data_IF_682237700406
#
_entry.id   IF_682237700406
#
_cell.length_a   1.000
_cell.length_b   1.000
_cell.length_c   1.000
_cell.angle_alpha   90.00
_cell.angle_beta   90.00
_cell.angle_gamma   90.00
#
_symmetry.space_group_name_H-M   'P 1'
#
loop_
_entity.id
_entity.type
_entity.pdbx_description
1 polymer ?
#
# COMPACT_ATOMS: atom_id res chain seq x y z
N UNK A 1 -26.83 -43.95 -27.21
CA UNK A 1 -25.83 -42.56 -25.79
C UNK A 1 -26.63 -41.07 -27.10
N UNK A 2 -26.57 -40.52 -27.11
CA UNK A 2 -26.99 -39.15 -27.95
C UNK A 2 -25.99 -38.04 -28.62
N UNK A 3 -25.50 -38.23 -28.98
CA UNK A 3 -24.16 -37.48 -29.43
C UNK A 3 -24.28 -35.74 -29.32
N UNK A 4 -25.61 -35.74 -29.44
CA UNK A 4 -26.25 -33.94 -29.05
C UNK A 4 -26.07 -34.11 -27.58
N UNK A 5 -26.04 -35.10 -26.72
CA UNK A 5 -25.94 -34.88 -25.03
C UNK A 5 -24.30 -34.75 -25.08
N UNK A 6 -23.55 -35.19 -25.77
CA UNK A 6 -22.33 -35.29 -25.84
C UNK A 6 -21.79 -34.04 -25.77
N UNK A 7 -22.13 -33.43 -27.15
CA UNK A 7 -21.34 -32.33 -27.57
C UNK A 7 -22.15 -31.16 -26.87
N UNK A 8 -23.18 -30.89 -26.18
CA UNK A 8 -24.01 -30.12 -25.24
C UNK A 8 -23.32 -29.94 -23.80
N UNK A 9 -23.06 -30.85 -23.32
CA UNK A 9 -22.03 -31.18 -22.52
C UNK A 9 -20.72 -31.03 -22.76
N UNK A 10 -19.79 -31.15 -23.82
CA UNK A 10 -18.42 -30.90 -23.98
C UNK A 10 -18.90 -29.42 -23.98
N UNK A 11 -19.54 -28.41 -24.85
CA UNK A 11 -19.67 -27.12 -24.80
C UNK A 11 -20.01 -26.62 -23.60
N UNK A 12 -20.81 -27.27 -22.87
CA UNK A 12 -20.65 -26.65 -21.22
C UNK A 12 -19.64 -26.64 -20.58
N UNK A 13 -18.79 -27.45 -20.67
CA UNK A 13 -17.77 -27.86 -20.05
C UNK A 13 -16.08 -26.82 -20.83
N UNK A 14 -16.28 -26.55 -22.13
CA UNK A 14 -15.68 -25.57 -22.67
C UNK A 14 -16.09 -24.25 -21.77
N UNK A 15 -17.43 -23.93 -21.79
CA UNK A 15 -17.56 -22.40 -21.59
C UNK A 15 -16.83 -22.38 -19.83
N UNK A 16 -17.34 -23.51 -18.81
CA UNK A 16 -17.00 -23.37 -17.58
C UNK A 16 -15.42 -23.26 -18.05
N UNK A 17 -14.40 -23.32 -18.76
CA UNK A 17 -12.90 -23.26 -18.30
C UNK A 17 -12.76 -21.67 -18.83
N UNK A 18 -13.49 -20.96 -19.02
CA UNK A 18 -12.60 -19.71 -19.44
C UNK A 18 -12.78 -18.70 -18.82
N UNK A 19 -13.76 -18.97 -17.26
CA UNK A 19 -13.80 -17.85 -15.74
C UNK A 19 -12.25 -17.76 -14.97
N UNK A 20 -11.12 -16.96 -15.97
CA UNK A 20 -10.18 -16.68 -15.14
C UNK A 20 -10.67 -15.34 -14.20
N UNK A 21 -10.86 -15.54 -13.23
CA UNK A 21 -11.04 -15.30 -11.82
C UNK A 21 -9.86 -14.38 -11.57
N UNK A 22 -9.93 -12.77 -11.94
CA UNK A 22 -9.18 -12.08 -11.76
C UNK A 22 -8.76 -11.67 -10.37
N UNK A 23 -7.46 -11.20 -9.78
CA UNK A 23 -7.50 -10.00 -9.10
C UNK A 23 -7.52 -8.90 -9.14
N UNK A 24 -8.06 -8.05 -7.78
CA UNK A 24 -8.62 -6.65 -7.78
C UNK A 24 -8.12 -5.87 -6.98
N UNK A 25 -7.57 -4.80 -7.15
CA UNK A 25 -7.62 -4.03 -6.03
C UNK A 25 -6.64 -2.65 -6.70
N UNK A 26 -6.58 -1.68 -5.16
CA UNK A 26 -6.33 -0.22 -5.31
C UNK A 26 -5.32 0.17 -4.09
N UNK A 27 -4.69 1.41 -4.59
CA UNK A 27 -3.81 2.02 -3.59
C UNK A 27 -4.54 2.98 -3.31
N UNK A 28 -5.39 3.57 -1.86
CA UNK A 28 -6.36 4.33 -1.92
C UNK A 28 -5.40 5.24 -0.91
N UNK A 29 -4.14 5.11 0.04
CA UNK A 29 -3.64 5.93 0.48
C UNK A 29 -1.90 5.75 0.46
N UNK A 30 -0.99 6.84 -0.36
CA UNK A 30 -1.64 7.84 -1.00
C UNK A 30 -2.74 7.59 -2.25
N UNK A 31 -3.73 7.86 -2.76
CA UNK A 31 -4.36 7.49 -3.39
C UNK A 31 -3.54 7.54 -4.36
N UNK A 32 -3.83 6.37 -5.38
CA UNK A 32 -3.14 6.32 -6.92
C UNK A 32 -4.07 7.27 -8.27
N UNK A 33 -2.97 8.12 -8.79
CA UNK A 33 -3.49 8.70 -10.44
C UNK A 33 -5.28 8.36 -10.80
N UNK A 34 -5.09 6.45 -10.83
CA UNK A 34 -6.23 6.27 -11.43
C UNK A 34 -7.94 5.90 -9.90
N UNK A 35 -6.87 6.30 -8.64
CA UNK A 35 -7.75 6.22 -7.90
C UNK A 35 -8.03 7.61 -7.04
N UNK A 36 -7.80 8.78 -7.11
CA UNK A 36 -7.89 9.75 -6.87
C UNK A 36 -9.17 10.65 -7.26
N UNK A 37 -9.61 10.45 -7.86
CA UNK A 37 -10.86 10.62 -8.02
C UNK A 37 -11.99 10.84 -7.17
N UNK A 38 -11.94 9.49 -6.51
CA UNK A 38 -12.72 9.27 -4.90
C UNK A 38 -12.14 9.74 -4.04
N UNK A 39 -11.44 11.05 -3.96
CA UNK A 39 -10.94 11.68 -3.00
C UNK A 39 -11.14 13.21 -3.65
N UNK A 40 -12.08 13.36 -4.44
CA UNK A 40 -12.26 14.79 -4.90
C UNK A 40 -11.56 15.45 -5.74
N UNK A 41 -9.83 14.67 -5.94
CA UNK A 41 -9.01 15.13 -6.81
C UNK A 41 -9.41 15.63 -8.47
N UNK A 42 -9.07 16.43 -9.00
CA UNK A 42 -9.46 16.66 -10.81
C UNK A 42 -8.80 15.97 -11.57
N UNK A 43 -9.26 14.71 -11.56
CA UNK A 43 -8.97 13.31 -11.95
C UNK A 43 -10.04 13.11 -12.69
N UNK A 44 -9.99 12.14 -13.86
CA UNK A 44 -10.72 11.33 -14.62
C UNK A 44 -11.64 10.49 -13.76
N UNK A 45 -12.93 10.09 -13.71
CA UNK A 45 -13.60 9.01 -13.60
C UNK A 45 -13.09 7.57 -13.84
N UNK A 46 -12.18 7.08 -12.71
CA UNK A 46 -12.04 5.40 -13.30
C UNK A 46 -12.90 4.80 -12.40
N UNK A 47 -13.79 4.35 -12.76
CA UNK A 47 -14.66 3.13 -11.50
C UNK A 47 -13.81 1.64 -12.00
N UNK A 48 -13.38 1.77 -12.60
CA UNK A 48 -12.38 0.17 -12.67
C UNK A 48 -10.88 0.54 -11.93
N UNK A 49 -10.76 1.51 -10.96
CA UNK A 49 -9.60 1.76 -10.55
C UNK A 49 -8.78 0.80 -10.28
N UNK A 50 -9.42 -0.83 -9.48
CA UNK A 50 -9.24 -1.65 -8.64
C UNK A 50 -8.52 -2.44 -9.94
N UNK A 51 -8.36 -2.24 -11.31
CA UNK A 51 -8.36 -2.78 -12.31
C UNK A 51 -7.03 -2.85 -12.71
N UNK A 52 -6.26 -2.29 -12.34
CA UNK A 52 -4.64 -1.82 -13.81
C UNK A 52 -3.95 -2.96 -13.10
N UNK A 53 -4.11 -3.72 -14.19
CA UNK A 53 -3.59 -5.26 -14.47
C UNK A 53 -2.67 -5.46 -15.18
N UNK A 54 -1.03 -5.70 -15.17
CA UNK A 54 -0.48 -6.48 -16.07
C UNK A 54 -0.62 -7.40 -15.93
N UNK A 55 -1.46 -8.78 -16.94
CA UNK A 55 -1.20 -10.14 -17.69
C UNK A 55 0.20 -10.82 -16.80
N UNK A 56 -0.09 -11.83 -16.67
CA UNK A 56 1.08 -12.63 -16.38
C UNK A 56 2.04 -13.27 -17.57
N UNK A 57 3.08 -12.53 -17.94
CA UNK A 57 3.95 -12.66 -19.07
C UNK A 57 4.26 -11.84 -19.74
N UNK A 58 3.26 -10.94 -19.68
CA UNK A 58 3.45 -9.64 -20.32
C UNK A 58 4.47 -8.46 -20.25
N UNK A 59 5.03 -7.87 -20.46
CA UNK A 59 5.62 -6.28 -20.10
C UNK A 59 4.76 -5.43 -20.11
N UNK A 60 4.18 -4.66 -18.93
CA UNK A 60 4.11 -3.65 -18.80
C UNK A 60 4.72 -2.35 -18.44
N UNK A 61 3.50 -1.04 -18.42
CA UNK A 61 4.29 -0.01 -18.14
C UNK A 61 4.63 -0.15 -16.77
N UNK A 62 5.17 0.78 -15.60
CA UNK A 62 5.67 0.52 -14.17
C UNK A 62 4.32 1.06 -13.02
N UNK A 63 3.42 2.11 -14.03
CA UNK A 63 2.52 2.17 -13.35
C UNK A 63 1.31 1.15 -13.97
N UNK A 64 1.65 -0.06 -14.53
CA UNK A 64 0.20 -0.69 -15.11
C UNK A 64 -0.42 -0.34 -16.49
N UNK A 65 -0.30 0.88 -16.98
CA UNK A 65 -0.64 0.66 -18.34
C UNK A 65 -0.45 2.43 -18.49
N UNK A 66 -0.73 2.82 -19.97
CA UNK A 66 -0.19 4.02 -20.88
C UNK A 66 -0.96 5.30 -19.54
N UNK A 67 -2.10 5.10 -19.53
CA UNK A 67 -3.33 6.00 -19.10
C UNK A 67 -2.51 6.37 -17.63
N UNK A 68 -1.74 5.34 -16.65
CA UNK A 68 -1.20 5.90 -15.95
C UNK A 68 -0.32 6.32 -15.77
N UNK A 69 0.75 5.93 -16.82
CA UNK A 69 2.43 6.82 -17.02
C UNK A 69 2.07 8.20 -17.37
N UNK A 70 3.28 8.94 -16.78
CA UNK A 70 3.46 10.53 -17.80
C UNK A 70 2.75 10.53 -18.86
N UNK A 71 1.89 11.43 -19.09
CA UNK A 71 1.32 12.42 -20.36
C UNK A 71 -0.06 11.43 -20.19
N UNK A 72 -0.10 10.61 -19.87
CA UNK A 72 -1.39 10.04 -19.54
C UNK A 72 -2.82 10.50 -19.14
N UNK A 73 -4.06 10.07 -19.01
CA UNK A 73 -5.02 10.52 -19.03
C UNK A 73 -4.74 10.87 -17.43
N UNK A 74 -4.98 10.07 -16.18
CA UNK A 74 -4.73 9.67 -14.76
C UNK A 74 -3.40 10.94 -14.54
N UNK A 75 -2.24 10.61 -15.09
CA UNK A 75 -1.15 11.29 -14.57
C UNK A 75 -0.79 12.98 -14.99
N UNK A 76 -2.09 13.88 -14.05
CA UNK A 76 -2.00 15.05 -14.41
C UNK A 76 -1.09 16.02 -13.63
N UNK A 77 0.13 15.27 -12.86
CA UNK A 77 0.95 16.29 -12.08
C UNK A 77 0.14 16.45 -10.87
N UNK A 78 -1.14 16.07 -10.39
CA UNK A 78 -1.60 16.40 -8.88
C UNK A 78 -0.76 15.64 -7.67
N UNK A 79 -0.43 16.57 -6.86
CA UNK A 79 0.09 16.05 -5.40
C UNK A 79 -1.07 15.59 -4.61
N UNK A 80 -1.20 14.35 -4.51
CA UNK A 80 -2.24 14.03 -3.46
C UNK A 80 -2.08 13.65 -1.98
N UNK A 81 -0.15 14.00 -1.41
CA UNK A 81 0.02 14.05 -0.38
C UNK A 81 1.65 14.77 -0.07
N UNK A 82 2.07 15.13 0.95
CA UNK A 82 2.72 16.38 1.05
C UNK A 82 3.10 15.49 2.38
N UNK A 83 4.49 14.68 2.49
CA UNK A 83 5.01 13.94 3.69
C UNK A 83 6.86 14.96 3.80
N UNK A 84 7.78 14.45 4.88
CA UNK A 84 8.48 14.78 5.26
C UNK A 84 9.57 13.78 4.80
N UNK A 85 10.93 13.82 4.95
CA UNK A 85 12.28 12.77 4.37
C UNK A 85 12.19 12.33 5.89
N UNK A 86 11.96 10.93 5.91
CA UNK A 86 12.39 9.67 6.80
C UNK A 86 11.06 9.30 7.56
N UNK A 87 9.61 10.36 6.64
CA UNK A 87 8.50 9.58 7.73
C UNK A 87 7.98 8.34 7.76
N UNK A 88 7.20 8.04 8.65
CA UNK A 88 6.69 6.86 8.42
C UNK A 88 5.33 7.08 8.32
N UNK A 89 4.47 6.86 6.66
CA UNK A 89 3.61 7.02 6.10
C UNK A 89 2.25 5.35 6.39
N UNK A 90 1.47 5.89 6.48
CA UNK A 90 -0.16 4.74 5.80
C UNK A 90 0.14 4.97 4.85
N UNK A 91 -0.30 3.60 4.59
CA UNK A 91 -0.35 2.73 3.33
C UNK A 91 -1.64 2.42 3.54
N UNK A 92 -2.80 2.70 2.56
CA UNK A 92 -3.99 1.68 2.49
C UNK A 92 -4.33 1.00 0.99
N UNK A 93 -4.51 -0.22 1.13
CA UNK A 93 -4.97 -0.51 -0.06
C UNK A 93 -6.30 -0.88 0.20
N UNK A 94 -7.09 -1.20 -0.87
CA UNK A 94 -8.68 -2.07 -0.86
C UNK A 94 -8.57 -3.04 -1.58
N UNK A 95 -8.51 -4.26 -1.56
CA UNK A 95 -8.24 -5.27 -1.94
C UNK A 95 -9.17 -6.09 -2.33
N UNK A 96 -10.28 -5.68 -3.24
CA UNK A 96 -11.54 -6.46 -4.07
C UNK A 96 -11.76 -7.50 -4.10
N UNK A 97 -11.17 -8.21 -5.01
CA UNK A 97 -10.82 -9.67 -4.97
C UNK A 97 -9.24 -10.51 -4.75
N UNK A 98 -9.21 -10.86 -3.49
CA UNK A 98 -8.03 -11.35 -3.37
C UNK A 98 -7.62 -12.89 -3.53
N UNK A 99 -6.50 -12.78 -4.53
CA UNK A 99 -5.09 -13.65 -5.11
C UNK A 99 -3.97 -14.43 -4.39
N UNK A 100 -3.78 -13.87 -3.19
CA UNK A 100 -2.83 -13.72 -2.41
C UNK A 100 -1.35 -13.08 -2.87
N UNK A 101 -0.30 -13.96 -2.79
CA UNK A 101 0.63 -13.35 -3.12
C UNK A 101 1.49 -11.83 -2.69
N UNK A 102 1.90 -11.28 -2.84
CA UNK A 102 2.57 -10.31 -2.34
C UNK A 102 2.48 -9.01 -2.65
N UNK A 103 2.40 -7.37 -2.12
CA UNK A 103 2.89 -6.59 -2.11
C UNK A 103 4.27 -5.48 -1.93
N UNK A 104 4.63 -4.70 -2.97
CA UNK A 104 5.70 -4.37 -2.86
C UNK A 104 5.63 -2.79 -3.08
N UNK A 105 6.53 -2.00 -2.30
CA UNK A 105 6.39 -0.33 -2.47
C UNK A 105 7.35 0.50 -2.82
N UNK A 106 7.78 0.95 -3.84
CA UNK A 106 8.98 2.04 -4.17
C UNK A 106 8.58 3.52 -4.16
N UNK A 107 9.57 4.73 -4.25
CA UNK A 107 9.23 5.69 -4.41
C UNK A 107 10.37 6.21 -5.22
N UNK A 108 9.95 6.53 -6.35
CA UNK A 108 10.81 7.16 -7.16
C UNK A 108 10.94 9.39 -6.85
N UNK A 109 12.15 9.71 -7.14
CA UNK A 109 12.25 11.21 -6.59
C UNK A 109 12.20 11.49 -7.99
N UNK A 110 10.93 11.89 -9.09
CA UNK A 110 10.94 11.98 -10.63
C UNK A 110 10.93 13.65 -10.88
N UNK A 111 10.72 14.49 -10.15
CA UNK A 111 10.83 15.84 -9.91
C UNK A 111 10.02 16.60 -11.42
N UNK A 112 9.57 16.02 -12.60
CA UNK A 112 8.92 15.89 -13.55
C UNK A 112 7.59 15.30 -13.71
N UNK A 113 6.77 15.90 -14.31
CA UNK A 113 5.22 15.44 -14.48
C UNK A 113 5.45 14.71 -15.84
N UNK A 114 5.57 15.48 -16.72
CA UNK A 114 5.80 14.93 -18.01
C UNK A 114 7.14 13.43 -18.49
N UNK A 115 7.65 13.13 -17.36
CA UNK A 115 8.85 12.26 -17.08
C UNK A 115 8.53 10.54 -16.86
N UNK A 116 8.43 10.11 -17.31
CA UNK A 116 8.14 8.32 -17.36
C UNK A 116 9.26 7.96 -16.02
N UNK A 117 8.68 7.33 -14.97
CA UNK A 117 9.40 6.74 -13.68
C UNK A 117 9.84 5.53 -14.64
N UNK A 118 11.38 4.98 -14.10
CA UNK A 118 12.21 4.32 -14.59
C UNK A 118 12.46 3.19 -13.34
N UNK A 119 12.46 1.92 -13.80
CA UNK A 119 12.82 0.81 -13.15
C UNK A 119 14.14 0.76 -12.01
N UNK A 120 15.32 1.42 -12.28
CA UNK A 120 16.01 2.33 -12.36
C UNK A 120 16.18 2.95 -10.79
N UNK A 121 15.34 4.29 -11.03
CA UNK A 121 15.14 4.46 -9.95
C UNK A 121 14.24 4.14 -8.72
N UNK A 122 13.20 3.39 -9.27
CA UNK A 122 12.01 2.74 -8.17
C UNK A 122 13.36 1.84 -7.50
N UNK A 123 13.84 0.84 -7.97
CA UNK A 123 14.01 0.01 -7.68
C UNK A 123 15.38 0.43 -6.66
N UNK A 124 15.80 1.52 -6.59
CA UNK A 124 16.52 2.37 -5.35
C UNK A 124 16.08 2.95 -4.27
N UNK A 125 14.74 3.12 -3.98
CA UNK A 125 14.05 3.31 -3.30
C UNK A 125 13.18 2.44 -2.70
N UNK A 126 13.64 0.86 -2.39
CA UNK A 126 12.42 -0.02 -1.82
C UNK A 126 11.82 0.71 -0.39
N UNK A 127 10.51 0.84 -0.44
CA UNK A 127 10.12 0.73 1.05
C UNK A 127 9.71 0.00 1.49
N UNK A 128 10.25 -0.01 3.21
CA UNK A 128 10.15 -1.07 4.17
C UNK A 128 9.05 -0.64 5.53
N UNK A 129 8.87 -1.40 6.08
CA UNK A 129 7.91 -0.87 7.61
C UNK A 129 9.33 -0.96 8.46
N UNK A 130 8.47 -0.25 9.54
CA UNK A 130 9.66 0.01 10.62
C UNK A 130 10.63 -1.14 11.24
N UNK A 131 10.15 -2.51 10.88
CA UNK A 131 10.67 -3.47 11.20
C UNK A 131 11.77 -3.74 9.96
N UNK A 132 11.54 -3.73 8.86
CA UNK A 132 12.84 -3.73 7.62
C UNK A 132 11.85 -4.63 6.72
N UNK A 133 10.49 -4.93 6.77
CA UNK A 133 10.38 -6.28 5.78
C UNK A 133 9.68 -4.53 4.57
N UNK A 134 10.15 -5.59 3.20
CA UNK A 134 9.94 -5.33 2.13
C UNK A 134 8.82 -5.88 1.70
N UNK A 135 8.08 -6.42 1.85
CA UNK A 135 6.80 -7.25 1.02
C UNK A 135 5.94 -7.32 2.32
N UNK A 136 4.32 -6.89 2.06
CA UNK A 136 3.50 -7.01 2.64
C UNK A 136 2.65 -8.62 2.00
N UNK A 137 2.90 -9.76 2.80
CA UNK A 137 2.03 -10.87 2.17
C UNK A 137 0.64 -11.06 2.29
N UNK A 138 -0.02 -11.22 1.03
CA UNK A 138 -1.61 -11.13 1.15
C UNK A 138 -1.84 -12.33 1.76
N UNK A 139 -2.57 -12.49 2.36
CA UNK A 139 -3.48 -13.73 2.82
C UNK A 139 -3.83 -14.96 2.07
N UNK A 140 -3.97 -16.38 2.40
CA UNK A 140 -4.21 -17.46 1.33
C UNK A 140 -5.29 -16.62 0.83
N UNK A 141 -6.26 -17.19 -1.14
CA UNK A 141 -6.85 -16.67 -1.46
C UNK A 141 -8.57 -17.05 -0.41
N UNK A 142 -8.36 -17.58 0.01
CA UNK A 142 -9.47 -18.97 0.54
C UNK A 142 -9.80 -17.69 1.99
N UNK A 143 -8.99 -17.08 2.63
CA UNK A 143 -9.25 -16.44 3.40
C UNK A 143 -10.44 -15.11 3.43
N UNK A 144 -11.02 -15.33 4.63
CA UNK A 144 -12.36 -14.59 5.01
C UNK A 144 -11.96 -12.97 5.38
N UNK A 145 -10.42 -12.93 5.43
CA UNK A 145 -9.82 -11.90 5.88
C UNK A 145 -9.10 -11.10 4.64
N UNK A 146 -8.62 -12.10 3.68
CA UNK A 146 -8.05 -11.76 2.46
C UNK A 146 -8.18 -10.29 1.68
N UNK A 147 -10.07 -10.25 1.57
CA UNK A 147 -10.39 -9.01 1.01
C UNK A 147 -10.74 -8.08 1.57
N UNK A 148 -10.86 -7.16 1.24
CA UNK A 148 -11.04 -5.91 2.00
C UNK A 148 -10.10 -4.58 2.30
N UNK A 149 -10.15 -3.41 2.94
CA UNK A 149 -9.17 -2.80 3.30
C UNK A 149 -7.67 -3.26 4.28
N UNK A 150 -6.41 -3.12 3.45
CA UNK A 150 -5.19 -3.28 4.55
C UNK A 150 -4.63 -2.15 4.52
N UNK A 151 -3.85 -1.87 5.84
CA UNK A 151 -3.35 -0.78 6.34
C UNK A 151 -2.03 -1.13 6.59
N UNK A 152 -0.80 -0.33 6.04
CA UNK A 152 0.48 -0.53 6.18
C UNK A 152 1.20 0.47 6.62
N UNK A 153 2.59 0.58 7.63
CA UNK A 153 3.04 1.65 7.85
C UNK A 153 4.45 1.36 7.39
N UNK A 154 5.04 2.48 6.46
CA UNK A 154 6.16 2.14 5.38
C UNK A 154 7.36 3.66 5.92
N UNK A 155 8.41 3.93 6.19
CA UNK A 155 9.31 4.28 6.10
C UNK A 155 9.59 4.85 4.78
N UNK A 156 9.79 6.27 4.88
CA UNK A 156 10.38 7.15 3.54
C UNK A 156 11.99 7.37 3.80
N UNK A 157 12.89 7.03 2.81
CA UNK A 157 13.58 7.24 3.23
C UNK A 157 14.53 8.54 3.50
N UNK A 158 15.60 8.41 4.29
CA UNK A 158 15.91 10.03 5.19
C UNK A 158 16.68 10.89 4.98
N UNK A 159 16.85 10.32 3.70
CA UNK A 159 17.88 11.20 2.23
C UNK A 159 17.42 11.60 1.55
N UNK A 160 15.83 11.33 0.84
CA UNK A 160 14.92 11.60 0.07
C UNK A 160 14.82 12.78 0.12
N UNK A 161 14.53 13.90 -0.84
CA UNK A 161 13.69 14.69 -0.73
C UNK A 161 13.09 15.13 -2.06
N UNK A 162 11.63 15.27 -2.42
CA UNK A 162 10.88 16.06 -3.93
C UNK A 162 10.19 16.61 -4.32
N UNK A 163 10.37 17.32 -4.70
CA UNK A 163 9.14 18.14 -5.26
C UNK A 163 7.71 17.81 -5.79
N UNK A 164 8.04 16.52 -6.53
CA UNK A 164 7.10 15.34 -6.96
C UNK A 164 8.02 14.22 -6.81
N UNK A 165 7.28 13.13 -6.24
CA UNK A 165 7.90 11.40 -6.32
C UNK A 165 6.54 10.74 -6.47
N UNK A 166 7.03 9.83 -7.47
CA UNK A 166 6.30 8.57 -7.48
C UNK A 166 6.46 7.63 -6.19
N UNK A 167 4.89 7.00 -5.95
CA UNK A 167 5.55 6.17 -5.19
C UNK A 167 4.26 4.79 -5.76
N UNK A 168 4.90 3.79 -5.93
CA UNK A 168 4.63 2.80 -6.89
C UNK A 168 3.99 1.67 -6.17
N UNK A 169 3.06 1.10 -5.89
CA UNK A 169 2.71 -0.05 -5.33
C UNK A 169 2.69 -0.97 -6.68
N UNK A 170 3.32 -2.13 -6.51
CA UNK A 170 2.98 -3.17 -7.06
C UNK A 170 2.53 -4.41 -6.33
N UNK A 171 1.11 -4.84 -6.76
CA UNK A 171 1.18 -6.44 -6.38
C UNK A 171 1.02 -7.65 -7.08
N UNK A 172 2.22 -8.28 -6.48
CA UNK A 172 2.21 -9.87 -7.97
C UNK A 172 1.35 -10.81 -7.19
N UNK A 173 0.21 -11.48 -8.02
CA UNK A 173 -0.49 -12.26 -7.36
C UNK A 173 0.15 -13.90 -7.19
N UNK A 174 -0.86 -14.58 -6.09
CA UNK A 174 -0.80 -16.12 -6.24
C UNK A 174 -1.61 -16.27 -6.92
N UNK A 175 -1.91 -16.34 -8.51
CA UNK A 175 -2.71 -16.80 -9.55
C UNK A 175 -2.21 -18.20 -10.14
N UNK A 176 -1.59 -18.11 -10.36
CA UNK A 176 -0.79 -18.99 -11.38
C UNK A 176 0.03 -20.47 -10.50
N UNK A 177 -0.13 -21.57 -11.37
CA UNK A 177 0.29 -22.97 -11.04
C UNK A 177 1.65 -23.30 -12.14
N UNK A 178 1.49 -22.53 -13.18
CA UNK A 178 1.95 -23.23 -14.15
C UNK A 178 3.41 -23.13 -14.28
N UNK A 179 4.13 -24.17 -14.11
CA UNK A 179 5.04 -24.77 -14.42
C UNK A 179 6.31 -23.69 -15.23
N UNK A 180 7.23 -23.11 -15.07
CA UNK A 180 8.43 -23.06 -15.61
C UNK A 180 9.36 -23.94 -15.80
N UNK A 181 9.83 -24.81 -16.89
CA UNK A 181 10.76 -25.54 -17.27
C UNK A 181 12.61 -25.25 -16.64
N UNK A 182 12.58 -23.65 -16.53
CA UNK A 182 13.56 -23.14 -16.30
C UNK A 182 13.65 -23.25 -14.65
N UNK A 183 12.55 -23.61 -13.88
CA UNK A 183 12.32 -23.93 -12.25
C UNK A 183 11.67 -24.94 -12.04
N UNK A 184 12.47 -26.26 -12.49
CA UNK A 184 11.88 -27.50 -12.13
C UNK A 184 11.45 -27.74 -10.39
N UNK A 185 12.18 -27.16 -9.88
CA UNK A 185 11.85 -26.95 -8.03
C UNK A 185 10.08 -26.17 -8.11
N UNK A 186 9.54 -25.58 -8.72
CA UNK A 186 8.35 -24.79 -8.81
C UNK A 186 7.46 -25.64 -9.62
N UNK A 187 8.15 -27.08 -9.98
CA UNK A 187 6.64 -27.90 -10.75
C UNK A 187 6.12 -29.01 -9.89
N UNK A 188 6.16 -28.75 -8.71
CA UNK A 188 5.20 -30.08 -7.67
C UNK A 188 3.99 -29.24 -7.76
N UNK A 189 2.66 -29.95 -8.06
CA UNK A 189 1.59 -29.20 -8.02
C UNK A 189 0.79 -28.70 -6.37
N UNK A 190 1.64 -28.54 -6.15
CA UNK A 190 1.42 -27.76 -4.07
C UNK A 190 2.29 -26.47 -4.54
N UNK A 191 2.53 -25.97 -5.48
CA UNK A 191 3.51 -24.96 -4.88
C UNK A 191 3.15 -23.65 -5.99
N UNK A 192 2.05 -23.26 -5.43
CA UNK A 192 0.65 -22.25 -5.82
C UNK A 192 2.04 -20.86 -5.93
N UNK A 193 1.87 -20.32 -6.80
CA UNK A 193 2.52 -19.07 -7.28
C UNK A 193 3.97 -19.12 -8.30
N UNK A 194 4.09 -19.97 -8.86
CA UNK A 194 4.77 -20.43 -10.03
C UNK A 194 4.81 -20.02 -11.22
N UNK A 195 5.76 -19.72 -11.89
CA UNK A 195 5.77 -18.69 -13.21
C UNK A 195 5.09 -17.47 -13.06
N UNK A 196 5.29 -16.69 -14.12
CA UNK A 196 4.33 -15.72 -14.64
C UNK A 196 3.17 -15.31 -14.00
N UNK A 197 3.20 -14.18 -12.68
CA UNK A 197 1.92 -14.20 -12.34
C UNK A 197 1.55 -12.56 -12.85
N UNK A 198 0.25 -12.76 -12.38
CA UNK A 198 -1.01 -11.26 -12.79
C UNK A 198 0.12 -10.46 -11.64
N UNK A 199 0.03 -8.96 -11.89
CA UNK A 199 0.68 -7.74 -11.80
C UNK A 199 -0.49 -6.86 -11.31
N UNK A 200 -0.67 -6.26 -10.33
CA UNK A 200 -1.38 -4.82 -10.29
C UNK A 200 -0.72 -3.65 -9.70
N UNK A 201 -1.18 -2.86 -10.31
CA UNK A 201 -0.34 -1.39 -10.25
C UNK A 201 -0.99 -0.28 -9.49
N UNK A 202 -0.58 0.78 -8.80
CA UNK A 202 -0.92 2.03 -8.42
C UNK A 202 0.40 2.66 -8.41
N UNK A 203 0.41 4.14 -9.30
CA UNK A 203 1.03 5.49 -8.85
C UNK A 203 0.25 5.83 -8.09
N UNK A 204 1.07 6.85 -7.51
CA UNK A 204 1.08 7.91 -6.22
C UNK A 204 1.86 9.35 -6.33
N UNK A 205 1.18 10.26 -7.01
CA UNK A 205 2.16 11.57 -7.31
C UNK A 205 2.48 12.63 -5.96
N UNK A 206 3.59 12.69 -5.41
CA UNK A 206 3.20 13.06 -3.84
C UNK A 206 5.06 14.12 -3.46
N UNK A 207 4.97 14.43 -2.78
CA UNK A 207 5.98 15.88 -2.31
C UNK A 207 6.77 14.92 -0.91
N UNK A 208 7.87 15.22 -0.72
CA UNK A 208 8.62 14.76 0.25
C UNK A 208 9.12 16.15 -0.02
N UNK A 209 9.00 16.77 1.52
CA UNK A 209 9.58 18.26 2.13
C UNK A 209 11.23 17.46 3.02
N UNK A 210 12.18 18.17 2.81
CA UNK A 210 13.56 18.31 4.10
C UNK A 210 12.12 18.48 5.60
N UNK A 211 13.28 17.19 6.44
CA UNK A 211 12.81 17.47 7.80
C UNK A 211 13.20 19.26 8.17
N UNK A 212 12.20 19.50 8.37
CA UNK A 212 12.93 21.06 9.42
C UNK A 212 14.07 20.89 10.19
N UNK A 213 15.01 21.26 10.51
CA UNK A 213 16.31 20.56 11.42
C UNK A 213 15.64 21.56 12.77
N UNK A 214 14.38 21.17 13.56
CA UNK A 214 14.66 21.18 15.36
C UNK A 214 16.32 21.45 15.62
N UNK A 215 16.29 22.18 15.71
CA UNK A 215 18.25 22.99 15.64
C UNK A 215 18.78 21.66 16.58
N UNK A 216 20.21 21.57 16.63
CA UNK A 216 21.28 20.85 17.28
C UNK A 216 20.94 21.25 18.71
N UNK A 217 20.26 20.46 19.76
CA UNK A 217 20.48 21.01 21.37
C UNK A 217 21.85 20.79 21.46
N UNK A 218 22.83 21.23 22.16
CA UNK A 218 23.95 21.53 22.16
C UNK A 218 24.12 19.74 23.58
N UNK A 219 25.09 19.06 22.95
CA UNK A 219 25.50 18.14 23.62
C UNK A 219 25.30 18.84 25.12
N UNK A 220 24.27 18.06 26.22
CA UNK A 220 24.56 18.16 27.42
C UNK A 220 24.63 17.06 27.76
N UNK A 221 26.25 16.67 28.55
CA UNK A 221 26.97 16.12 29.39
C UNK A 221 26.58 14.64 29.71
N UNK A 222 26.55 13.42 29.80
CA UNK A 222 25.58 12.58 30.25
C UNK A 222 25.98 11.86 32.21
N UNK A 223 25.20 12.52 32.80
CA UNK A 223 25.09 11.76 34.30
C UNK A 223 24.81 10.72 34.07
N UNK A 224 25.49 9.88 34.89
CA UNK A 224 25.37 8.33 35.00
C UNK A 224 23.74 7.86 35.96
N UNK A 225 23.25 6.93 35.55
CA UNK A 225 22.14 6.17 36.18
C UNK A 225 22.06 4.96 35.80
N UNK A 226 22.51 3.86 36.23
CA UNK A 226 22.20 2.72 36.84
C UNK A 226 20.92 2.22 36.36
N UNK A 227 20.24 1.50 36.15
CA UNK A 227 19.43 0.42 36.20
C UNK A 227 19.15 -0.66 35.08
N UNK A 228 19.73 -1.80 35.14
CA UNK A 228 19.07 -3.43 34.12
C UNK A 228 17.52 -3.42 35.25
N UNK A 229 16.69 -3.75 34.66
CA UNK A 229 16.51 -5.13 33.38
C UNK A 229 15.38 -4.93 32.57
N UNK A 230 15.10 -6.14 31.57
CA UNK A 230 13.66 -6.91 31.31
C UNK A 230 13.68 -6.10 29.90
N UNK A 231 13.72 -6.79 29.13
CA UNK A 231 13.68 -7.28 27.91
C UNK A 231 11.66 -7.85 27.86
N UNK A 232 10.99 -7.25 27.10
CA UNK A 232 9.67 -8.09 26.19
C UNK A 232 9.62 -6.91 25.24
N UNK A 233 10.11 -7.79 23.73
CA UNK A 233 10.02 -7.51 22.83
C UNK A 233 8.67 -6.18 22.60
N UNK A 234 8.93 -5.29 22.19
CA UNK A 234 7.78 -4.13 21.63
C UNK A 234 8.30 -3.43 21.06
N UNK A 235 7.75 -2.84 19.85
CA UNK A 235 7.93 -2.15 18.42
C UNK A 235 8.05 -0.74 19.33
N UNK A 236 9.33 -0.61 19.87
CA UNK A 236 8.81 1.24 20.40
C UNK A 236 9.11 2.01 19.29
N UNK A 237 8.21 2.57 18.56
CA UNK A 237 8.88 3.87 18.10
C UNK A 237 9.84 4.56 18.57
N UNK A 238 11.13 4.92 17.77
CA UNK A 238 11.71 5.67 18.01
C UNK A 238 11.16 7.10 18.16
N UNK A 239 12.05 7.79 19.22
CA UNK A 239 11.93 8.47 20.23
C UNK A 239 11.87 10.22 18.48
N UNK A 240 10.24 10.69 18.25
CA UNK A 240 10.19 11.41 17.54
C UNK A 240 8.54 10.90 16.48
N UNK A 241 8.38 9.87 16.53
CA UNK A 241 6.99 9.36 15.93
C UNK A 241 5.79 10.61 16.00
N UNK A 242 6.20 11.79 14.99
CA UNK A 242 4.37 12.44 15.19
C UNK A 242 3.69 12.35 14.28
N UNK A 243 2.16 11.95 14.69
CA UNK A 243 1.39 11.96 13.72
C UNK A 243 1.36 13.26 12.85
N UNK A 244 1.75 13.65 11.61
CA UNK A 244 1.95 14.96 11.06
C UNK A 244 0.53 15.04 10.16
N UNK A 245 -0.81 15.88 11.07
CA UNK A 245 -1.48 16.18 9.91
C UNK A 245 -1.94 17.36 10.73
N UNK A 246 -0.81 18.40 11.73
CA UNK A 246 -0.90 19.31 12.20
C UNK A 246 -0.72 20.01 10.75
N UNK A 247 -1.59 21.09 10.33
CA UNK A 247 -1.25 22.38 9.28
C UNK A 247 -0.38 23.59 10.30
N UNK A 248 0.64 23.89 9.70
CA UNK A 248 1.09 24.52 10.68
C UNK A 248 0.46 25.64 11.41
N UNK A 249 -0.74 26.23 10.80
CA UNK A 249 -2.06 27.02 11.05
C UNK A 249 -2.79 26.64 12.60
N UNK A 250 -2.37 25.47 12.84
CA UNK A 250 -3.62 25.11 14.02
C UNK A 250 -2.79 24.42 15.29
N UNK A 251 -3.25 25.22 16.42
CA UNK A 251 -3.02 24.88 17.56
C UNK A 251 -2.84 23.84 17.68
N UNK A 252 -1.60 22.96 18.53
CA UNK A 252 -1.53 22.05 18.68
C UNK A 252 -1.95 21.18 20.15
N UNK A 253 -2.96 22.25 20.23
CA UNK A 253 -3.56 22.03 22.17
C UNK A 253 -5.46 22.29 22.09
N UNK A 254 -6.02 20.84 21.29
CA UNK A 254 -7.28 20.17 21.12
C UNK A 254 -8.17 19.29 20.77
N UNK A 255 -6.60 17.99 20.61
CA UNK A 255 -7.41 16.81 19.73
C UNK A 255 -7.05 15.31 20.94
N UNK A 256 -8.06 15.44 21.76
CA UNK A 256 -8.49 14.71 22.55
C UNK A 256 -8.80 13.41 21.46
N UNK A 257 -7.77 12.30 21.18
CA UNK A 257 -8.27 11.20 20.18
C UNK A 257 -8.62 10.13 21.15
N UNK A 258 -10.05 10.30 21.02
CA UNK A 258 -10.78 8.91 21.62
C UNK A 258 -10.60 8.19 20.27
N UNK A 259 -10.75 8.41 19.39
CA UNK A 259 -10.46 6.95 18.37
C UNK A 259 -9.17 5.99 17.95
N UNK A 260 -9.87 4.92 19.08
CA UNK A 260 -9.08 3.41 19.32
C UNK A 260 -9.43 2.28 18.31
N UNK A 261 -8.39 1.67 18.07
CA UNK A 261 -8.87 0.39 17.60
C UNK A 261 -10.10 -0.81 18.07
N UNK A 262 -10.78 -1.60 17.68
CA UNK A 262 -11.23 -2.52 17.69
C UNK A 262 -10.37 -3.91 18.43
N UNK A 263 -10.87 -4.88 18.36
CA UNK A 263 -9.89 -5.84 19.37
C UNK A 263 -9.59 -6.63 18.17
N UNK A 264 -10.65 -7.00 17.44
CA UNK A 264 -10.21 -7.14 16.08
C UNK A 264 -8.94 -6.57 14.93
N UNK A 265 -9.04 -5.60 15.09
CA UNK A 265 -8.58 -4.55 14.44
C UNK A 265 -6.89 -5.04 14.84
N UNK A 266 -6.89 -4.72 16.38
CA UNK A 266 -5.64 -5.23 17.19
C UNK A 266 -4.96 -6.44 17.22
N UNK A 267 -5.92 -7.45 16.87
CA UNK A 267 -5.51 -8.84 16.59
C UNK A 267 -4.78 -8.92 15.11
N UNK A 268 -5.35 -8.12 13.96
CA UNK A 268 -4.53 -8.49 12.55
C UNK A 268 -3.10 -7.35 12.93
N UNK A 269 -3.40 -6.25 13.43
CA UNK A 269 -2.53 -5.20 12.81
C UNK A 269 -1.26 -5.30 13.98
N UNK A 270 -2.12 -5.90 15.34
CA UNK A 270 -0.51 -5.38 16.51
C UNK A 270 -1.96 -4.30 17.49
N UNK A 271 -1.66 -4.54 18.66
CA UNK A 271 -2.70 -2.92 19.46
C UNK A 271 -2.08 -2.06 19.03
N UNK A 272 -1.01 -0.95 19.43
CA UNK A 272 -0.76 -0.09 18.93
C UNK A 272 -0.12 0.38 17.31
N UNK A 273 -0.22 -0.52 16.18
CA UNK A 273 -0.42 0.04 14.70
C UNK A 273 -2.05 0.05 14.23
N UNK A 274 -2.80 -0.88 15.42
CA UNK A 274 -4.42 -0.63 15.30
C UNK A 274 -4.42 0.81 15.54
N UNK A 275 -4.09 1.71 16.64
CA UNK A 275 -4.57 2.26 17.64
C UNK A 275 -4.04 3.36 16.56
N UNK A 276 -2.87 3.26 16.23
CA UNK A 276 -1.79 4.27 15.27
C UNK A 276 -3.03 4.77 14.14
N UNK A 277 -3.78 3.34 13.20
CA UNK A 277 -4.58 3.73 12.08
C UNK A 277 -5.77 4.75 12.36
N UNK A 278 -6.43 4.13 13.68
CA UNK A 278 -7.60 4.80 13.84
C UNK A 278 -7.56 5.82 14.06
N UNK A 279 -6.29 6.69 15.20
CA UNK A 279 -5.81 7.96 15.57
C UNK A 279 -5.79 8.96 14.05
N UNK A 280 -4.87 8.25 12.91
CA UNK A 280 -4.26 8.73 11.76
C UNK A 280 -5.82 8.63 10.55
N UNK A 281 -6.65 7.87 10.87
CA UNK A 281 -7.70 7.86 9.88
C UNK A 281 -9.16 9.37 10.67
N UNK A 282 -8.92 9.04 11.56
CA UNK A 282 -9.49 10.19 12.19
C UNK A 282 -9.01 11.81 12.01
N UNK A 283 -7.66 11.87 12.40
CA UNK A 283 -7.18 13.13 11.69
C UNK A 283 -7.33 13.67 10.47
N UNK A 284 -7.23 12.69 9.40
CA UNK A 284 -7.39 13.31 8.12
C UNK A 284 -8.38 12.68 7.58
N UNK A 285 -9.23 12.22 8.03
CA UNK A 285 -10.52 12.10 7.49
C UNK A 285 -11.85 12.14 7.87
N UNK A 286 -11.43 12.74 9.37
CA UNK A 286 -12.63 13.41 10.55
C UNK A 286 -13.56 11.95 10.79
N UNK A 287 -12.99 10.76 10.95
CA UNK A 287 -14.10 9.44 11.08
C UNK A 287 -13.12 8.62 11.63
N UNK A 288 -14.17 7.87 12.38
CA UNK A 288 -13.26 6.84 13.26
C UNK A 288 -14.33 5.76 12.60
N UNK A 289 -13.88 4.80 11.45
CA UNK A 289 -14.56 3.71 11.17
C UNK A 289 -15.10 2.64 12.00
N UNK A 290 -16.51 2.54 12.11
CA UNK A 290 -16.80 1.62 13.27
C UNK A 290 -16.46 0.12 13.20
N UNK A 291 -16.06 -0.19 12.30
CA UNK A 291 -15.29 -1.39 11.25
C UNK A 291 -14.27 -1.71 11.90
N UNK A 292 -13.34 -0.97 12.12
CA UNK A 292 -11.89 -0.69 12.10
C UNK A 292 -11.42 -0.15 13.71
N UNK A 293 -12.29 0.92 14.35
CA UNK A 293 -12.38 1.54 15.30
C UNK A 293 -13.51 1.70 16.24
N UNK A 294 -13.36 1.12 17.88
CA UNK A 294 -14.35 1.43 18.52
C UNK A 294 -14.88 2.44 18.80
N UNK A 295 -14.18 3.53 18.81
CA UNK A 295 -14.98 5.12 19.15
C UNK A 295 -14.94 5.60 18.18
N UNK A 296 -15.41 7.28 18.87
CA UNK A 296 -15.75 8.41 17.99
C UNK A 296 -14.56 9.38 17.80
N UNK A 297 -14.39 10.21 16.41
CA UNK A 297 -13.56 10.62 16.20
C UNK A 297 -14.34 12.03 16.55
N UNK A 298 -13.27 13.03 17.77
CA UNK A 298 -14.10 14.00 17.88
C UNK A 298 -12.72 15.34 18.28
N UNK A 299 -12.57 16.14 17.12
CA UNK A 299 -12.14 17.29 17.48
C UNK A 299 -12.47 18.10 18.44
N UNK A 300 -11.86 18.44 19.27
CA UNK A 300 -12.77 19.62 20.46
C UNK A 300 -11.78 20.89 19.55
#
# INVERSE_FOLDING_TARGET
MDTQIIAANLALLLCGMAYGVWGHGRLLEPPARSSAWRYGFPVPVNTNDHGVRCPAGMTCSLCGNPDNEAGGMYARGILVQNYTQGQTILIKLEITVNHGGYSTFRICPNNDVNKPVTQECLNRYLLTTPSGESRYIHEPKESPTGTGYKYLFLVLPRDLTCTRCVIQWEWVTNSNNNCNFQHPDCCNRTNVGCGPQDRFYGCADVSVLPALYHGAHPASTPLPSNTATVDTGKIQFPDGFQLIGSDPGLPAAQVRQDCIATQSARSIYGATNADLICRHLCVKAETCPVTLCADTCRLK
#
